data_IF_601149137080
#
_entry.id   IF_601149137080
#
_cell.length_a   1.000
_cell.length_b   1.000
_cell.length_c   1.000
_cell.angle_alpha   90.00
_cell.angle_beta   90.00
_cell.angle_gamma   90.00
#
_symmetry.space_group_name_H-M   'P 1'
#
loop_
_entity.id
_entity.type
_entity.pdbx_description
1 polymer ?
#
# COMPACT_ATOMS: atom_id res chain seq x y z
N UNK A 1 6.78 -16.03 -42.10
CA UNK A 1 7.16 -16.72 -42.01
C UNK A 1 8.99 -16.88 -41.82
N UNK A 2 9.57 -17.47 -40.95
CA UNK A 2 10.06 -17.63 -39.52
C UNK A 2 10.90 -17.85 -38.95
N UNK A 3 11.72 -17.64 -38.10
CA UNK A 3 12.79 -18.18 -37.04
C UNK A 3 14.24 -17.67 -37.76
N UNK A 4 15.09 -17.11 -36.63
CA UNK A 4 16.37 -17.19 -36.52
C UNK A 4 16.44 -17.58 -35.33
N UNK A 5 17.36 -18.20 -34.65
CA UNK A 5 17.34 -19.35 -33.58
C UNK A 5 18.93 -18.94 -33.34
N UNK A 6 19.53 -18.36 -31.61
CA UNK A 6 20.06 -18.30 -30.44
C UNK A 6 19.73 -17.42 -29.51
N UNK A 7 18.71 -17.76 -29.17
CA UNK A 7 17.68 -17.20 -28.03
C UNK A 7 19.54 -17.85 -26.51
N UNK A 8 20.41 -16.99 -26.51
CA UNK A 8 21.09 -17.09 -25.14
C UNK A 8 19.89 -16.83 -24.03
N UNK A 9 19.24 -17.17 -23.19
CA UNK A 9 17.76 -17.28 -22.66
C UNK A 9 19.10 -16.99 -21.46
N UNK A 10 19.39 -15.73 -21.24
CA UNK A 10 20.42 -15.00 -19.63
C UNK A 10 19.00 -15.24 -19.05
N UNK A 11 18.42 -16.40 -18.01
CA UNK A 11 17.56 -15.66 -16.81
C UNK A 11 18.25 -14.89 -15.91
N UNK A 12 18.00 -13.22 -16.48
CA UNK A 12 18.68 -12.15 -15.43
C UNK A 12 17.46 -12.32 -14.04
N UNK A 13 18.35 -12.74 -13.03
CA UNK A 13 17.60 -13.07 -11.81
C UNK A 13 16.68 -11.47 -11.62
N UNK A 14 15.44 -11.01 -12.08
CA UNK A 14 15.26 -9.71 -12.19
C UNK A 14 14.72 -9.63 -10.23
N UNK A 15 15.71 -9.64 -9.87
CA UNK A 15 15.46 -8.84 -8.11
C UNK A 15 14.99 -7.88 -7.84
N UNK A 16 13.07 -7.84 -7.95
CA UNK A 16 12.38 -6.60 -8.18
C UNK A 16 12.64 -5.96 -7.27
N UNK A 17 13.30 -4.85 -6.98
CA UNK A 17 14.49 -3.82 -6.19
C UNK A 17 13.20 -2.54 -6.93
N UNK A 18 12.62 -2.20 -5.99
CA UNK A 18 12.16 -0.67 -6.42
C UNK A 18 10.89 -0.42 -8.49
N UNK A 19 9.81 -1.59 -7.94
CA UNK A 19 8.45 -0.94 -9.23
C UNK A 19 8.95 -0.06 -9.33
N UNK A 20 9.00 0.91 -10.14
CA UNK A 20 8.47 2.30 -10.84
C UNK A 20 6.97 1.97 -10.71
N UNK A 21 6.45 2.32 -9.93
CA UNK A 21 5.17 2.58 -10.34
C UNK A 21 5.08 3.88 -11.97
N UNK A 22 4.89 3.49 -12.42
CA UNK A 22 4.47 4.58 -13.64
C UNK A 22 3.62 5.40 -13.63
N UNK A 23 3.42 6.12 -12.77
CA UNK A 23 2.64 7.69 -12.66
C UNK A 23 1.97 8.44 -14.08
N UNK A 24 1.64 7.10 -14.97
CA UNK A 24 0.46 7.65 -16.32
C UNK A 24 -0.30 8.25 -15.99
N UNK A 25 -1.04 9.61 -15.92
CA UNK A 25 -1.98 10.41 -16.69
C UNK A 25 -3.31 10.18 -15.80
N UNK A 26 -3.17 11.54 -15.13
CA UNK A 26 -4.45 11.99 -15.23
C UNK A 26 -4.39 12.88 -13.85
N UNK A 27 -3.86 13.75 -13.85
CA UNK A 27 -3.61 15.27 -12.73
C UNK A 27 -4.50 15.99 -12.54
N UNK A 28 -5.24 15.78 -12.91
CA UNK A 28 -7.12 17.01 -12.98
C UNK A 28 -7.90 16.67 -11.91
N UNK A 29 -7.75 14.90 -11.51
CA UNK A 29 -8.77 14.39 -10.04
C UNK A 29 -7.98 13.76 -8.74
N UNK A 30 -6.61 14.07 -8.62
CA UNK A 30 -5.64 13.22 -7.86
C UNK A 30 -5.56 14.19 -6.40
N UNK A 31 -5.95 13.26 -5.47
CA UNK A 31 -5.53 13.60 -4.06
C UNK A 31 -4.27 13.13 -3.26
N UNK A 32 -4.17 13.40 -2.15
CA UNK A 32 -2.51 12.81 -1.29
C UNK A 32 -3.25 12.33 -0.19
N UNK A 33 -3.13 11.23 -0.15
CA UNK A 33 -3.41 10.34 1.03
C UNK A 33 -2.17 10.12 1.73
N UNK A 34 -1.84 10.27 3.28
CA UNK A 34 -0.91 9.92 4.10
C UNK A 34 -1.43 9.25 5.12
N UNK A 35 -0.97 8.33 5.31
CA UNK A 35 -1.10 7.23 6.30
C UNK A 35 0.31 6.95 7.20
N UNK A 36 0.05 7.34 8.50
CA UNK A 36 1.07 7.56 9.14
C UNK A 36 0.78 6.51 10.61
N UNK A 37 2.31 6.16 11.32
CA UNK A 37 2.06 4.79 12.20
C UNK A 37 2.16 6.15 13.43
N UNK A 38 0.80 6.51 14.30
CA UNK A 38 0.53 7.06 15.66
C UNK A 38 1.35 6.34 16.85
N UNK A 39 1.55 5.51 16.61
CA UNK A 39 2.18 4.39 17.98
C UNK A 39 3.42 3.30 17.11
N UNK A 40 4.04 3.24 17.76
CA UNK A 40 5.13 1.71 17.54
C UNK A 40 4.44 0.69 17.52
N UNK A 41 3.28 0.41 17.43
CA UNK A 41 2.35 -0.57 16.92
C UNK A 41 2.19 -0.86 15.13
N UNK A 42 1.78 0.45 15.01
CA UNK A 42 1.60 0.73 13.82
C UNK A 42 3.11 0.69 12.92
N UNK A 43 3.76 0.95 13.30
CA UNK A 43 5.34 1.29 12.54
C UNK A 43 5.89 -0.15 11.67
N UNK A 44 6.15 0.10 10.97
CA UNK A 44 6.45 -0.98 9.35
C UNK A 44 5.14 -1.90 9.50
N UNK A 45 4.09 -1.49 9.80
CA UNK A 45 3.13 -2.33 9.32
C UNK A 45 2.16 -2.61 7.62
N UNK A 46 2.20 -3.58 7.29
CA UNK A 46 1.68 -3.31 6.03
C UNK A 46 0.18 -2.50 5.89
N UNK A 47 0.99 -2.02 4.40
CA UNK A 47 -0.76 -1.10 4.28
C UNK A 47 -1.21 -1.69 2.67
N UNK A 48 -2.33 -1.48 2.27
CA UNK A 48 -3.15 -1.94 1.26
C UNK A 48 -3.92 -0.74 1.28
N UNK A 49 -4.21 -0.41 0.66
CA UNK A 49 -5.94 0.96 -0.47
C UNK A 49 -5.89 -0.03 -1.88
N UNK A 50 -7.51 -0.26 -1.50
CA UNK A 50 -8.58 -1.02 -1.98
C UNK A 50 -8.21 -2.44 -2.32
N UNK A 51 -7.35 -2.84 -1.70
CA UNK A 51 -6.69 -4.74 -1.85
C UNK A 51 -5.53 -4.15 -2.45
N UNK A 52 -5.10 -3.54 -2.74
CA UNK A 52 -3.45 -3.19 -3.44
C UNK A 52 -2.65 -2.83 -2.35
N UNK A 53 -1.49 -3.78 -2.11
CA UNK A 53 -0.48 -3.70 -1.48
C UNK A 53 0.10 -2.40 -2.01
N UNK A 54 0.46 -1.31 -0.97
CA UNK A 54 0.86 0.23 -1.57
C UNK A 54 2.57 -0.24 -0.61
N UNK A 55 2.74 -0.41 0.41
CA UNK A 55 4.02 -0.38 1.32
C UNK A 55 3.96 -0.62 2.73
N UNK A 56 4.69 0.08 3.69
CA UNK A 56 4.20 -0.25 5.10
C UNK A 56 4.55 1.26 5.48
N UNK A 57 3.90 1.47 6.95
CA UNK A 57 3.48 2.71 7.46
C UNK A 57 5.19 2.82 8.14
N UNK A 58 5.39 4.36 7.68
CA UNK A 58 4.92 5.69 7.58
C UNK A 58 4.23 5.46 6.12
N UNK A 59 3.73 5.78 5.25
CA UNK A 59 3.51 6.30 3.81
C UNK A 59 2.58 7.23 3.00
N UNK A 60 3.09 7.70 2.08
CA UNK A 60 2.27 8.75 1.07
C UNK A 60 2.30 8.29 -0.10
N UNK A 61 0.98 8.54 -0.36
CA UNK A 61 0.72 8.06 -1.83
C UNK A 61 -0.53 9.11 -2.21
N UNK A 62 -0.59 9.52 -4.02
CA UNK A 62 -0.99 9.87 -4.56
C UNK A 62 -2.37 8.74 -4.92
N UNK A 63 -3.81 9.19 -4.81
CA UNK A 63 -4.87 8.22 -5.00
C UNK A 63 -5.82 9.13 -5.72
N UNK A 64 -6.49 8.56 -6.55
CA UNK A 64 -7.67 9.00 -7.41
C UNK A 64 -9.47 9.67 -6.49
N UNK A 65 -9.77 11.01 -6.56
CA UNK A 65 -10.94 11.31 -5.64
C UNK A 65 -11.65 10.77 -5.83
N UNK A 66 -12.01 10.22 -3.91
CA UNK A 66 -13.41 9.65 -4.12
C UNK A 66 -13.01 8.57 -2.81
N UNK A 67 -13.76 7.50 -2.50
CA UNK A 67 -13.99 6.64 -1.39
C UNK A 67 -12.74 5.39 -1.60
N UNK A 68 -11.77 5.83 -0.86
CA UNK A 68 -10.77 4.49 -0.64
C UNK A 68 -10.95 3.84 0.84
N UNK A 69 -10.95 2.20 0.47
CA UNK A 69 -10.71 1.55 1.39
C UNK A 69 -9.16 1.16 2.14
N UNK A 70 -8.48 1.96 3.45
CA UNK A 70 -7.56 1.57 4.02
C UNK A 70 -7.33 0.74 4.93
N UNK A 71 -6.39 -1.22 4.80
CA UNK A 71 -6.45 -1.99 5.70
C UNK A 71 -4.73 -1.55 5.74
N UNK A 72 -4.62 -2.21 7.13
CA UNK A 72 -3.52 -1.98 7.61
C UNK A 72 -3.11 -3.22 8.69
N UNK A 73 -2.40 -4.20 8.31
CA UNK A 73 -2.50 -4.99 8.86
C UNK A 73 -0.81 -5.56 9.60
N UNK A 74 -0.34 -5.80 10.43
CA UNK A 74 0.79 -6.50 11.30
C UNK A 74 0.39 -7.58 12.24
N UNK A 75 1.36 -8.43 12.09
CA UNK A 75 1.56 -9.66 13.09
C UNK A 75 1.55 -8.85 13.89
N UNK A 76 0.75 -10.23 15.39
CA UNK A 76 0.39 -10.06 17.01
C UNK A 76 -0.66 -8.92 16.73
N UNK A 77 -1.12 -8.19 16.15
CA UNK A 77 -1.79 -7.16 16.00
C UNK A 77 -3.53 -7.23 15.20
N UNK A 78 -4.54 -6.94 15.74
CA UNK A 78 -5.49 -6.77 14.97
C UNK A 78 -5.47 -5.67 13.80
N UNK A 79 -6.04 -6.62 12.69
CA UNK A 79 -6.44 -5.46 11.70
C UNK A 79 -6.90 -4.20 11.50
N UNK A 80 -6.41 -3.40 11.18
CA UNK A 80 -7.33 -1.61 11.16
C UNK A 80 -8.25 -1.57 9.61
N UNK A 81 -9.35 -1.62 9.58
CA UNK A 81 -10.02 -1.46 7.93
C UNK A 81 -10.55 -0.21 8.49
N UNK A 82 -10.80 0.79 7.09
CA UNK A 82 -11.17 2.20 7.24
C UNK A 82 -11.53 2.56 5.84
N UNK A 83 -12.73 3.15 5.61
CA UNK A 83 -12.86 3.84 4.56
C UNK A 83 -12.79 5.28 4.71
N UNK A 84 -11.62 5.83 3.99
CA UNK A 84 -11.46 7.27 3.49
C UNK A 84 -11.92 7.64 2.20
N UNK A 85 -13.01 8.88 2.53
CA UNK A 85 -13.09 9.95 1.41
C UNK A 85 -12.16 10.86 0.90
N UNK A 86 -11.69 10.95 0.00
CA UNK A 86 -10.37 11.92 -0.40
C UNK A 86 -10.94 13.08 -1.45
N UNK A 87 -11.02 14.22 -1.21
CA UNK A 87 -11.68 15.38 -2.23
C UNK A 87 -10.73 15.46 -3.14
N UNK A 88 -10.53 15.62 -4.36
CA UNK A 88 -9.76 16.38 -5.46
C UNK A 88 -8.71 17.42 -5.09
N UNK A 89 -7.49 17.29 -4.77
CA UNK A 89 -6.49 18.48 -4.52
C UNK A 89 -6.60 18.51 -2.83
N UNK A 90 -7.29 17.64 -2.35
CA UNK A 90 -6.98 17.48 -0.20
C UNK A 90 -5.95 16.87 -0.26
N UNK A 91 -5.43 17.10 0.59
CA UNK A 91 -4.39 16.07 1.36
C UNK A 91 -4.93 15.51 2.95
N UNK A 92 -5.22 14.26 2.72
CA UNK A 92 -5.71 13.37 4.09
C UNK A 92 -4.68 13.20 4.66
N UNK A 93 -4.64 13.03 5.83
CA UNK A 93 -3.37 12.47 6.84
C UNK A 93 -4.48 11.65 7.96
N UNK A 94 -3.74 9.99 7.53
CA UNK A 94 -4.50 9.16 8.41
C UNK A 94 -3.70 8.41 9.14
N UNK A 95 -4.00 8.93 10.88
CA UNK A 95 -2.94 8.09 11.70
C UNK A 95 -3.44 7.07 11.88
N UNK A 96 -2.41 5.79 12.19
CA UNK A 96 -3.18 4.61 12.68
C UNK A 96 -2.78 3.96 13.92
N UNK A 97 -3.30 3.53 14.47
CA UNK A 97 -3.20 2.94 15.78
C UNK A 97 -3.64 1.32 15.79
N UNK A 98 -3.10 0.50 16.28
CA UNK A 98 -2.83 -0.93 15.93
C UNK A 98 -2.89 -1.39 17.31
N UNK A 99 -4.14 -2.08 17.92
CA UNK A 99 -4.63 -2.79 19.19
C UNK A 99 -3.76 -4.46 18.86
N UNK A 100 -3.35 -4.33 20.23
CA UNK A 100 -2.61 -6.20 20.13
C UNK A 100 -3.56 -6.90 20.25
N UNK A 101 -3.68 -8.45 19.38
CA UNK A 101 -4.29 -8.96 19.55
C UNK A 101 -4.39 -9.87 20.56
N UNK A 102 -5.58 -10.18 21.44
CA UNK A 102 -6.10 -10.56 22.25
C UNK A 102 -5.02 -12.06 22.51
N UNK A 103 -4.09 -12.94 23.21
CA UNK A 103 -4.06 -13.74 23.12
C UNK A 103 -5.16 -14.80 22.72
N UNK A 104 -4.73 -16.10 21.60
CA UNK A 104 -5.91 -16.85 21.55
C UNK A 104 -6.12 -17.68 22.75
N UNK A 105 -6.65 -17.30 23.89
CA UNK A 105 -6.98 -18.61 25.07
C UNK A 105 -7.70 -19.69 24.85
N UNK A 106 -6.47 -20.66 24.33
CA UNK A 106 -7.06 -21.90 23.74
C UNK A 106 -7.93 -22.50 25.33
N UNK A 107 -8.86 -23.17 24.74
CA UNK A 107 -9.63 -23.91 25.55
C UNK A 107 -9.30 -25.57 25.89
#
# INVERSE_FOLDING_TARGET
>A
MFSLEGHETHEERITVRRRRARYSVTLERQARLTVTAAAASATGAAVSVNGQPVGTLPHEMVVPAGRHLVHVERDGYVAFEQWVDVRRGEGVTLPILLEREPPRAGS
#
